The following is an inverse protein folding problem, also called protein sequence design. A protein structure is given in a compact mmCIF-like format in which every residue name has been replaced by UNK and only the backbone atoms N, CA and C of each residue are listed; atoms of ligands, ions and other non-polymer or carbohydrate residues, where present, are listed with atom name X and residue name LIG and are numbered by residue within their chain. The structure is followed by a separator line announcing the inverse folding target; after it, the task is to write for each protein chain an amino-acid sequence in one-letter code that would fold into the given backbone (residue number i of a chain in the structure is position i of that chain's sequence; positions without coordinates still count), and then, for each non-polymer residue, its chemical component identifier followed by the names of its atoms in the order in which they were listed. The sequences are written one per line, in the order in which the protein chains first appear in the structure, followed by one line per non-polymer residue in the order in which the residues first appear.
data_IF_264365016414
#
_entry.id   IF_264365016414
#
_cell.length_a   1.000
_cell.length_b   1.000
_cell.length_c   1.000
_cell.angle_alpha   90.00
_cell.angle_beta   90.00
_cell.angle_gamma   90.00
#
_symmetry.space_group_name_H-M   'P 1'
#
loop_
_entity.id
_entity.type
_entity.pdbx_description
1 polymer ?
#
# COMPACT_ATOMS: atom_id res chain seq x y z
N UNK A 1 10.66 -11.15 19.16
CA UNK A 1 11.59 -10.70 17.53
C UNK A 1 10.71 -9.38 16.86
N UNK A 2 10.81 -8.32 16.95
CA UNK A 2 10.57 -7.31 16.13
C UNK A 2 10.69 -8.15 14.57
N UNK A 3 9.67 -8.64 14.19
CA UNK A 3 9.77 -8.58 12.51
C UNK A 3 9.80 -7.24 12.19
N UNK A 4 11.20 -6.58 11.44
CA UNK A 4 10.63 -5.17 10.77
C UNK A 4 9.96 -5.78 9.31
N UNK A 5 8.58 -5.30 9.76
CA UNK A 5 7.52 -5.80 8.58
C UNK A 5 7.41 -4.90 7.72
N UNK A 6 8.61 -5.01 7.00
CA UNK A 6 8.97 -4.17 5.11
C UNK A 6 7.61 -4.35 4.37
N UNK A 7 6.33 -3.46 3.43
CA UNK A 7 5.81 -4.02 2.98
C UNK A 7 5.87 -3.32 1.52
N UNK A 8 6.28 -3.69 0.77
CA UNK A 8 6.08 -3.11 -0.87
C UNK A 8 4.59 -3.16 -1.41
N UNK A 9 4.48 -2.03 -1.72
CA UNK A 9 3.59 -1.65 -2.14
C UNK A 9 3.63 -0.84 -3.62
N UNK A 10 2.39 -1.50 -4.71
CA UNK A 10 2.45 -1.33 -6.11
C UNK A 10 1.56 -0.40 -6.67
N UNK A 11 1.51 0.48 -7.46
CA UNK A 11 0.53 1.30 -7.85
C UNK A 11 0.42 1.78 -9.26
N UNK A 12 -0.92 1.36 -9.82
CA UNK A 12 -0.90 1.38 -10.93
C UNK A 12 -2.05 2.43 -11.90
N UNK A 13 -1.30 3.51 -11.81
CA UNK A 13 -2.59 4.70 -11.44
C UNK A 13 -3.12 5.19 -12.82
N UNK A 14 -4.38 5.28 -12.87
CA UNK A 14 -5.12 5.86 -13.64
C UNK A 14 -5.75 6.69 -13.76
N UNK A 15 -6.58 7.32 -15.07
CA UNK A 15 -7.33 8.81 -15.18
C UNK A 15 -7.71 9.19 -14.17
N UNK A 16 -9.05 8.34 -13.01
CA UNK A 16 -9.68 8.75 -12.32
C UNK A 16 -9.14 8.02 -10.58
N UNK A 17 -8.01 6.99 -10.55
CA UNK A 17 -8.43 6.06 -9.57
C UNK A 17 -6.67 5.27 -9.72
N UNK A 18 -6.66 4.68 -8.96
CA UNK A 18 -4.89 4.18 -8.83
C UNK A 18 -5.22 3.03 -7.98
N UNK A 19 -5.11 1.69 -8.49
CA UNK A 19 -4.73 0.06 -8.28
C UNK A 19 -3.85 -0.27 -7.32
N UNK A 20 -4.24 -0.50 -6.11
CA UNK A 20 -3.32 -0.75 -5.06
C UNK A 20 -2.74 -2.31 -4.95
N UNK A 21 -1.34 -2.80 -4.64
CA UNK A 21 -1.65 -4.11 -4.26
C UNK A 21 -0.31 -4.05 -3.28
N UNK A 22 -0.22 -4.92 -2.15
CA UNK A 22 1.30 -4.64 -1.25
C UNK A 22 1.57 -6.44 -1.17
N UNK A 23 2.50 -6.41 -0.85
CA UNK A 23 3.49 -7.64 -0.42
C UNK A 23 4.28 -7.36 0.78
N UNK A 24 4.26 -8.28 1.76
CA UNK A 24 5.19 -8.19 2.77
C UNK A 24 6.63 -8.84 2.01
N UNK A 25 7.85 -8.70 2.50
CA UNK A 25 9.50 -8.85 1.28
C UNK A 25 9.30 -10.29 1.41
N UNK A 26 8.44 -11.01 2.09
CA UNK A 26 8.39 -12.44 1.68
C UNK A 26 7.59 -13.52 2.07
N UNK A 27 6.02 -12.78 1.86
CA UNK A 27 4.96 -13.26 1.41
C UNK A 27 4.21 -12.87 -0.11
N UNK A 28 2.95 -13.26 -0.07
CA UNK A 28 2.21 -13.35 -1.36
C UNK A 28 1.79 -11.80 -1.48
N UNK A 29 1.37 -11.40 -2.57
CA UNK A 29 0.92 -10.10 -3.21
C UNK A 29 -0.27 -9.92 -2.90
N UNK A 30 -1.46 -8.95 -1.73
CA UNK A 30 -2.53 -8.87 -1.28
C UNK A 30 -3.17 -7.82 -2.33
N UNK A 31 -4.11 -7.73 -2.94
CA UNK A 31 -4.72 -6.31 -3.17
C UNK A 31 -5.24 -5.61 -2.39
N UNK A 32 -4.88 -4.94 -2.27
CA UNK A 32 -5.37 -3.78 -1.64
C UNK A 32 -7.32 -3.13 -1.81
N UNK A 33 -6.75 -2.71 -3.26
CA UNK A 33 -8.39 -2.43 -4.14
C UNK A 33 -8.01 -1.25 -4.72
N UNK A 34 -9.12 -0.71 -5.08
CA UNK A 34 -9.00 0.32 -6.15
C UNK A 34 -9.69 1.63 -5.21
N UNK A 35 -8.77 2.42 -5.09
CA UNK A 35 -8.92 4.11 -4.69
C UNK A 35 -9.38 5.41 -5.36
N UNK A 36 -9.46 6.43 -5.02
CA UNK A 36 -9.18 7.79 -5.30
C UNK A 36 -8.24 8.47 -5.93
N UNK A 37 -7.98 9.54 -6.78
CA UNK A 37 -6.59 10.36 -6.98
C UNK A 37 -6.39 11.56 -6.25
N UNK A 38 -7.57 11.65 -5.18
CA UNK A 38 -7.55 13.25 -4.34
C UNK A 38 -6.65 12.77 -3.11
N UNK A 39 -6.10 13.93 -2.38
CA UNK A 39 -4.98 14.00 -1.22
C UNK A 39 -5.72 13.20 -0.20
N UNK A 40 -6.93 13.14 0.10
CA UNK A 40 -7.90 12.63 1.41
C UNK A 40 -7.56 11.18 0.53
N UNK A 41 -8.00 10.34 -0.40
CA UNK A 41 -7.73 8.94 -1.09
C UNK A 41 -6.27 8.58 -0.32
N UNK A 42 -5.71 9.32 -0.85
CA UNK A 42 -3.53 8.42 -0.29
C UNK A 42 -3.99 8.74 1.26
N UNK A 43 -4.30 9.60 1.56
CA UNK A 43 -4.07 9.64 3.14
C UNK A 43 -4.76 8.82 4.01
N UNK A 44 -5.95 8.16 3.46
CA UNK A 44 -6.64 6.67 4.04
C UNK A 44 -5.34 6.01 3.80
N UNK A 45 -5.13 5.76 2.68
CA UNK A 45 -3.94 4.83 2.06
C UNK A 45 -3.17 4.59 3.00
N UNK A 46 -2.52 5.71 2.95
CA UNK A 46 -0.96 5.88 4.09
C UNK A 46 -1.34 5.33 5.16
N UNK A 47 -2.64 5.77 6.20
CA UNK A 47 -2.78 4.87 7.24
C UNK A 47 -3.23 3.59 7.49
N UNK A 48 -3.46 3.23 6.60
CA UNK A 48 -4.34 1.72 6.54
C UNK A 48 -2.87 0.73 6.24
N UNK A 49 -1.92 1.35 5.50
CA UNK A 49 -1.01 0.40 5.54
C UNK A 49 -0.07 0.62 6.38
N UNK A 50 0.33 2.15 7.34
CA UNK A 50 1.36 1.79 8.43
C UNK A 50 0.70 1.19 9.66
N UNK A 51 -0.63 1.13 9.98
CA UNK A 51 -1.42 0.26 10.69
C UNK A 51 -0.79 -1.74 10.22
N UNK A 52 -0.23 -2.26 8.91
CA UNK A 52 0.14 -3.34 8.87
C UNK A 52 1.60 -3.23 8.71
N UNK A 53 2.33 -2.11 8.86
CA UNK A 53 3.65 -2.35 8.89
C UNK A 53 4.51 -0.79 9.10
N UNK A 54 6.09 -1.49 9.92
CA UNK A 54 6.88 -0.04 9.93
C UNK A 54 7.27 0.22 9.16
N UNK A 55 7.39 -0.02 7.89
CA UNK A 55 8.38 0.79 7.21
C UNK A 55 7.47 0.30 5.28
N UNK A 56 7.20 1.67 4.66
CA UNK A 56 6.31 0.98 3.67
C UNK A 56 7.01 1.50 2.37
N UNK A 57 7.53 0.67 1.14
CA UNK A 57 8.12 0.98 0.30
C UNK A 57 7.49 1.14 -1.01
N UNK A 58 6.90 2.12 -1.74
CA UNK A 58 6.14 2.05 -2.79
C UNK A 58 7.95 1.85 -4.20
N UNK A 59 7.23 0.76 -4.80
CA UNK A 59 7.71 -0.19 -6.01
C UNK A 59 7.00 0.06 -7.20
#
# INVERSE_FOLDING_TARGET
MEHDINVYVGLDVHKDSITVAYAPASGEVELFGKIGTTQTDIDRLCKRLQCKARHIRVV
#
